data_IF_059427120214
#
_entry.id   IF_059427120214
#
_cell.length_a   1.000
_cell.length_b   1.000
_cell.length_c   1.000
_cell.angle_alpha   90.00
_cell.angle_beta   90.00
_cell.angle_gamma   90.00
#
_symmetry.space_group_name_H-M   'P 1'
#
loop_
_entity.id
_entity.type
_entity.pdbx_description
1 polymer ?
#
# COMPACT_ATOMS: atom_id res chain seq x y z
N UNK A 1 -13.62 -6.14 26.27
CA UNK A 1 -13.20 -6.04 24.35
C UNK A 1 -12.05 -5.74 24.64
N UNK A 2 -10.44 -6.28 24.13
CA UNK A 2 -9.51 -6.03 24.15
C UNK A 2 -8.99 -5.68 22.81
N UNK A 3 -8.79 -3.84 22.79
CA UNK A 3 -8.11 -3.35 21.59
C UNK A 3 -6.54 -3.51 21.67
N UNK A 4 -6.76 -4.38 20.74
CA UNK A 4 -5.11 -4.88 20.03
C UNK A 4 -4.11 -3.69 20.21
N UNK A 5 -4.74 -3.35 19.20
CA UNK A 5 -3.62 -1.53 18.94
C UNK A 5 -3.47 -0.59 20.58
N UNK A 6 -4.15 -0.80 21.43
CA UNK A 6 -3.95 -0.29 22.28
C UNK A 6 -2.91 -1.01 22.90
N UNK A 7 -2.99 -2.06 23.13
CA UNK A 7 -2.31 -3.20 24.00
C UNK A 7 -0.80 -2.93 23.58
N UNK A 8 -1.05 -3.13 21.95
CA UNK A 8 0.39 -2.90 21.47
C UNK A 8 1.09 -1.69 21.56
N UNK A 9 0.65 -0.73 21.99
CA UNK A 9 1.48 0.62 22.59
C UNK A 9 1.25 0.72 23.84
N UNK A 10 0.51 0.62 24.80
CA UNK A 10 0.84 0.76 26.46
C UNK A 10 1.19 -0.34 26.57
N UNK A 11 1.00 -1.77 26.52
CA UNK A 11 1.80 -3.60 26.80
C UNK A 11 2.66 -3.78 25.79
N UNK A 12 3.84 -3.16 25.05
CA UNK A 12 3.97 -4.28 23.89
C UNK A 12 5.11 -5.94 24.44
N UNK A 13 5.40 -5.86 26.09
CA UNK A 13 5.82 -6.87 26.29
C UNK A 13 4.82 -8.01 26.42
N UNK A 14 3.85 -7.34 27.21
CA UNK A 14 2.69 -8.66 27.04
C UNK A 14 2.26 -9.05 25.88
N UNK A 15 1.91 -8.24 25.01
CA UNK A 15 1.04 -8.48 23.29
C UNK A 15 2.64 -9.47 22.76
N UNK A 16 3.89 -8.97 23.18
CA UNK A 16 5.06 -10.36 22.77
C UNK A 16 5.00 -11.79 23.23
N UNK A 17 4.37 -11.48 24.58
CA UNK A 17 4.08 -12.72 25.26
C UNK A 17 3.16 -13.86 24.57
N UNK A 18 2.33 -12.88 24.23
CA UNK A 18 0.85 -13.58 23.84
C UNK A 18 1.11 -13.83 22.45
N UNK A 19 1.89 -13.24 21.66
CA UNK A 19 2.29 -13.72 20.24
C UNK A 19 2.90 -15.16 20.28
N UNK A 20 4.19 -15.07 21.52
CA UNK A 20 4.85 -16.53 21.62
C UNK A 20 4.37 -17.24 22.00
N UNK A 21 3.09 -17.45 23.00
CA UNK A 21 2.75 -17.86 23.51
C UNK A 21 1.32 -18.78 22.42
N UNK A 22 0.88 -18.07 21.47
CA UNK A 22 0.08 -18.58 20.56
C UNK A 22 0.94 -18.72 19.59
N UNK A 23 2.32 -18.37 19.01
CA UNK A 23 3.15 -19.57 18.41
C UNK A 23 3.33 -20.97 18.59
N UNK A 24 3.93 -20.87 20.08
CA UNK A 24 4.04 -22.32 20.36
C UNK A 24 2.68 -23.16 20.59
N UNK A 25 1.62 -22.64 20.69
CA UNK A 25 -0.31 -23.04 20.36
C UNK A 25 -0.41 -23.78 19.06
N UNK A 26 0.08 -22.99 18.28
CA UNK A 26 -0.08 -23.26 17.00
C UNK A 26 0.68 -24.48 16.37
N UNK A 27 2.02 -24.20 16.80
CA UNK A 27 3.26 -25.51 16.38
C UNK A 27 2.77 -26.52 17.03
N UNK A 28 2.24 -26.71 18.46
CA UNK A 28 1.38 -28.16 19.15
C UNK A 28 0.45 -28.05 18.49
N UNK A 29 -0.04 -28.19 17.57
CA UNK A 29 -1.99 -27.71 17.05
C UNK A 29 -2.85 -27.93 18.07
N UNK A 30 -2.48 -27.32 19.35
CA UNK A 30 -2.99 -27.02 20.28
C UNK A 30 -4.67 -25.75 19.36
N UNK A 31 -3.97 -24.70 18.74
CA UNK A 31 -4.79 -23.58 18.23
C UNK A 31 -4.40 -24.04 16.78
N UNK A 32 -6.06 -23.66 15.77
CA UNK A 32 -5.89 -24.20 14.52
C UNK A 32 -6.39 -22.36 14.02
N UNK A 33 -5.66 -22.15 12.55
CA UNK A 33 -6.32 -21.14 12.51
C UNK A 33 -7.84 -20.86 11.92
N UNK A 34 -8.29 -20.02 11.74
CA UNK A 34 -9.62 -19.80 11.34
C UNK A 34 -9.44 -20.17 9.41
N UNK A 35 -10.82 -20.90 8.86
CA UNK A 35 -10.91 -21.08 7.95
C UNK A 35 -11.13 -19.97 6.51
N UNK A 36 -10.36 -20.84 5.68
CA UNK A 36 -10.20 -19.63 4.56
C UNK A 36 -10.59 -19.67 3.06
N UNK A 37 -11.43 -19.19 2.86
CA UNK A 37 -11.55 -19.24 1.44
C UNK A 37 -11.11 -18.63 0.30
N UNK A 38 -10.57 -19.37 -0.50
CA UNK A 38 -9.72 -18.80 -1.35
C UNK A 38 -10.32 -18.47 -2.90
N UNK A 39 -10.25 -17.31 -3.69
CA UNK A 39 -11.24 -17.09 -4.74
C UNK A 39 -9.67 -16.49 -5.53
N UNK A 40 -9.68 -16.22 -7.15
CA UNK A 40 -9.15 -15.86 -7.59
C UNK A 40 -9.78 -14.68 -8.24
N UNK A 41 -8.87 -13.49 -8.68
CA UNK A 41 -9.50 -12.32 -8.64
C UNK A 41 -9.89 -12.33 -10.13
N UNK A 42 -9.83 -12.81 -10.88
CA UNK A 42 -10.18 -13.05 -12.31
C UNK A 42 -11.26 -13.12 -12.86
N UNK A 43 -11.66 -14.65 -12.14
CA UNK A 43 -12.12 -15.66 -12.24
C UNK A 43 -13.72 -15.78 -11.36
N UNK A 44 -13.01 -15.09 -9.85
CA UNK A 44 -14.00 -15.10 -8.96
C UNK A 44 -14.12 -14.38 -8.05
N UNK A 45 -14.25 -13.13 -8.35
CA UNK A 45 -14.48 -11.94 -7.57
C UNK A 45 -15.72 -11.51 -6.78
N UNK A 46 -16.88 -11.94 -8.06
CA UNK A 46 -18.25 -11.49 -7.76
C UNK A 46 -18.23 -12.50 -6.59
N UNK A 47 -17.63 -13.56 -6.86
CA UNK A 47 -18.27 -14.94 -5.73
C UNK A 47 -17.46 -14.61 -4.65
N UNK A 48 -16.10 -13.76 -4.54
CA UNK A 48 -15.80 -13.10 -2.94
C UNK A 48 -16.74 -12.40 -2.51
N UNK A 49 -17.35 -11.45 -3.18
CA UNK A 49 -18.00 -10.09 -3.05
C UNK A 49 -19.47 -10.92 -2.46
N UNK A 50 -19.79 -11.72 -3.03
CA UNK A 50 -21.40 -12.71 -2.26
C UNK A 50 -21.36 -13.04 -1.54
N UNK A 51 -19.83 -14.00 -0.93
CA UNK A 51 -19.67 -14.76 0.42
C UNK A 51 -19.31 -14.02 1.46
N UNK A 52 -18.54 -12.57 1.25
CA UNK A 52 -19.08 -11.65 1.92
C UNK A 52 -20.68 -11.10 2.71
N UNK A 53 -21.16 -10.39 1.18
CA UNK A 53 -22.35 -10.06 2.06
C UNK A 53 -23.84 -11.01 2.32
N UNK A 54 -23.58 -12.33 2.22
CA UNK A 54 -24.32 -13.26 2.42
C UNK A 54 -24.39 -13.00 3.89
N UNK A 55 -23.15 -12.16 5.00
CA UNK A 55 -23.36 -12.66 6.03
C UNK A 55 -23.16 -14.10 6.84
N UNK A 56 -22.55 -14.76 6.23
CA UNK A 56 -22.58 -16.38 6.99
C UNK A 56 -20.89 -16.86 6.78
N UNK A 57 -20.37 -15.77 6.42
CA UNK A 57 -18.69 -16.21 6.22
C UNK A 57 -18.47 -16.64 7.70
N UNK A 58 -17.95 -17.67 7.71
CA UNK A 58 -17.13 -18.20 9.09
C UNK A 58 -15.67 -18.34 8.79
N UNK A 59 -14.70 -17.30 8.83
CA UNK A 59 -12.99 -17.06 8.87
C UNK A 59 -13.06 -16.08 7.77
N UNK A 60 -12.20 -16.02 7.53
CA UNK A 60 -11.51 -15.28 6.18
C UNK A 60 -11.85 -15.56 4.47
N UNK A 61 -12.15 -14.26 4.16
CA UNK A 61 -12.02 -14.68 2.09
C UNK A 61 -10.52 -14.22 2.04
N UNK A 62 -10.16 -14.67 1.17
CA UNK A 62 -8.85 -14.50 0.68
C UNK A 62 -9.08 -13.99 -0.98
N UNK A 63 -8.90 -12.82 -1.67
CA UNK A 63 -8.78 -12.64 -2.91
C UNK A 63 -7.17 -12.86 -3.08
N UNK A 64 -7.19 -14.04 -4.16
CA UNK A 64 -5.62 -14.12 -4.44
C UNK A 64 -5.28 -13.08 -6.16
N UNK A 65 -4.54 -12.48 -5.84
CA UNK A 65 -4.20 -11.81 -6.94
C UNK A 65 -2.75 -12.17 -7.69
N UNK A 66 -2.88 -12.69 -9.05
CA UNK A 66 -2.05 -13.36 -9.52
C UNK A 66 -0.56 -13.09 -9.68
N UNK A 67 0.47 -13.61 -9.64
CA UNK A 67 1.44 -12.75 -9.22
C UNK A 67 2.48 -12.37 -10.26
N UNK A 68 1.78 -12.42 -11.62
CA UNK A 68 2.46 -12.21 -13.07
C UNK A 68 2.80 -10.54 -13.25
N UNK A 69 2.53 -9.98 -12.46
CA UNK A 69 3.30 -8.08 -12.59
C UNK A 69 4.41 -8.49 -11.79
N UNK A 70 5.34 -8.54 -11.84
CA UNK A 70 6.85 -7.99 -11.59
C UNK A 70 7.09 -6.76 -11.92
N UNK A 71 7.43 -5.67 -11.38
CA UNK A 71 7.22 -4.40 -11.71
C UNK A 71 8.33 -4.31 -12.72
N UNK A 72 8.31 -4.24 -13.98
CA UNK A 72 8.80 -4.41 -14.79
C UNK A 72 10.39 -3.78 -14.46
N UNK A 73 11.08 -4.24 -14.81
CA UNK A 73 12.71 -3.87 -14.19
C UNK A 73 13.19 -2.89 -15.30
N UNK A 74 13.86 -1.95 -14.95
CA UNK A 74 14.45 -0.79 -16.18
C UNK A 74 13.46 0.50 -16.90
N UNK A 75 12.02 0.40 -16.33
CA UNK A 75 11.12 1.71 -16.50
C UNK A 75 11.42 2.21 -15.04
N UNK A 76 10.61 3.67 -15.80
CA UNK A 76 9.95 5.12 -14.49
C UNK A 76 9.25 4.46 -14.02
N UNK A 77 8.98 5.08 -12.71
CA UNK A 77 7.75 4.68 -11.97
C UNK A 77 6.90 6.05 -11.10
N UNK A 78 5.95 6.11 -11.64
CA UNK A 78 5.59 7.50 -10.91
C UNK A 78 4.23 6.82 -9.43
N UNK A 79 4.39 7.30 -8.52
CA UNK A 79 3.92 6.93 -7.11
C UNK A 79 3.18 8.73 -6.55
N UNK A 80 1.88 8.42 -6.75
CA UNK A 80 1.02 9.84 -6.34
C UNK A 80 1.05 9.13 -4.75
N UNK A 81 0.86 10.21 -3.86
CA UNK A 81 0.88 10.09 -2.47
C UNK A 81 2.19 9.46 -2.06
N UNK A 82 3.31 9.68 -2.70
CA UNK A 82 4.45 9.51 -3.08
C UNK A 82 4.89 10.20 -1.52
N UNK A 83 4.59 11.26 -0.63
CA UNK A 83 5.53 11.37 0.87
C UNK A 83 4.90 10.58 2.06
N UNK A 84 3.74 9.72 1.59
CA UNK A 84 3.63 9.09 2.81
C UNK A 84 3.83 7.82 3.17
N UNK A 85 3.39 7.20 3.90
CA UNK A 85 4.34 6.08 4.61
C UNK A 85 4.13 5.04 3.47
N UNK A 86 3.26 4.43 2.99
CA UNK A 86 2.69 3.64 1.91
C UNK A 86 3.66 3.68 0.85
N UNK A 87 3.56 5.74 0.73
CA UNK A 87 4.64 6.03 -1.01
C UNK A 87 5.44 5.53 -1.05
N UNK A 88 6.31 6.40 0.50
CA UNK A 88 7.67 6.04 0.21
C UNK A 88 8.25 4.35 0.73
N UNK A 89 7.56 3.69 1.15
CA UNK A 89 7.85 2.02 1.27
C UNK A 89 7.57 1.97 0.07
N UNK A 90 6.91 1.79 -0.84
CA UNK A 90 6.66 1.09 -2.03
C UNK A 90 7.49 1.77 -2.94
N UNK A 91 8.00 3.48 -3.46
CA UNK A 91 9.10 3.83 -3.89
C UNK A 91 10.74 3.38 -3.08
N UNK A 92 10.78 2.81 -2.16
CA UNK A 92 12.21 2.06 -1.84
C UNK A 92 11.75 0.85 -2.13
N UNK A 93 10.78 -0.19 -2.27
CA UNK A 93 10.95 -1.25 -2.65
C UNK A 93 10.95 -1.41 -3.80
N UNK A 94 10.44 -0.67 -4.77
CA UNK A 94 10.59 0.06 -6.73
C UNK A 94 12.02 -0.01 -6.59
N UNK A 95 12.85 1.06 -5.94
CA UNK A 95 14.09 1.43 -6.28
C UNK A 95 14.80 0.01 -5.89
N UNK A 96 14.90 -0.61 -4.75
CA UNK A 96 15.08 -2.01 -5.00
C UNK A 96 15.52 -3.41 -5.78
N UNK A 97 13.88 -3.11 -6.21
CA UNK A 97 13.32 -4.45 -6.87
C UNK A 97 14.07 -4.44 -8.15
N UNK A 98 14.82 -3.18 -8.79
CA UNK A 98 15.54 -2.77 -10.33
C UNK A 98 14.09 -1.69 -11.41
N UNK A 99 13.51 -0.92 -10.48
CA UNK A 99 13.19 0.74 -11.35
C UNK A 99 14.47 1.00 -11.80
N UNK A 100 14.25 1.61 -12.84
CA UNK A 100 15.67 2.63 -13.22
C UNK A 100 15.48 3.60 -12.74
N UNK A 101 14.26 4.14 -12.35
CA UNK A 101 13.81 5.57 -11.38
C UNK A 101 12.36 5.55 -11.24
N UNK A 102 12.49 6.17 -9.92
CA UNK A 102 11.00 6.48 -8.98
C UNK A 102 10.86 7.69 -8.73
N UNK A 103 9.49 8.24 -8.95
CA UNK A 103 9.16 9.80 -8.68
C UNK A 103 7.74 9.96 -7.87
N UNK A 104 8.18 10.33 -6.75
CA UNK A 104 7.06 10.98 -5.99
C UNK A 104 6.25 11.89 -5.78
N UNK A 105 5.33 11.42 -6.32
CA UNK A 105 4.44 12.62 -6.45
C UNK A 105 3.50 12.88 -4.96
N UNK A 106 3.62 14.24 -4.33
CA UNK A 106 3.17 15.16 -3.70
C UNK A 106 2.24 16.05 -3.85
N UNK A 107 1.27 16.40 -3.03
CA UNK A 107 0.82 18.26 -2.81
C UNK A 107 2.24 18.83 -2.15
N UNK A 108 3.03 18.46 -1.41
CA UNK A 108 4.13 19.28 -1.21
C UNK A 108 5.37 19.25 -1.43
N UNK A 109 5.34 18.62 -2.67
CA UNK A 109 6.81 18.26 -3.79
C UNK A 109 7.81 17.55 -2.82
N UNK A 110 7.99 17.05 -1.58
CA UNK A 110 9.10 16.92 -0.91
C UNK A 110 8.88 15.95 -0.01
N UNK A 111 10.07 14.82 0.47
CA UNK A 111 10.47 14.49 1.56
C UNK A 111 10.93 14.61 2.66
N UNK A 112 11.11 14.66 3.44
CA UNK A 112 11.87 15.43 5.02
C UNK A 112 12.08 14.43 5.84
N UNK A 113 13.14 14.88 6.62
CA UNK A 113 13.72 13.69 8.01
C UNK A 113 13.94 12.42 7.47
N UNK A 114 14.20 11.85 8.88
CA UNK A 114 14.95 10.20 8.32
C UNK A 114 14.66 9.69 7.36
N UNK A 115 13.31 9.94 6.65
CA UNK A 115 12.92 9.25 5.25
C UNK A 115 13.82 9.77 3.86
N UNK A 116 13.71 10.87 3.73
CA UNK A 116 14.34 11.42 2.78
C UNK A 116 16.16 10.65 3.18
N UNK A 117 17.01 10.52 4.06
CA UNK A 117 18.01 9.99 4.24
C UNK A 117 18.09 8.64 3.89
N UNK A 118 16.48 8.13 4.27
CA UNK A 118 16.63 6.49 3.58
C UNK A 118 16.38 6.41 1.98
N UNK A 119 16.12 7.38 1.76
CA UNK A 119 15.74 7.32 -0.05
C UNK A 119 16.90 8.21 -0.73
N UNK A 120 17.92 8.18 -0.11
CA UNK A 120 19.10 8.64 -0.58
C UNK A 120 20.58 7.81 -0.36
N UNK A 121 20.11 6.50 0.51
CA UNK A 121 20.92 5.25 0.34
C UNK A 121 20.41 4.51 -0.57
N UNK A 122 19.17 4.68 -1.63
CA UNK A 122 18.88 3.61 -2.86
C UNK A 122 19.36 4.31 -4.12
N UNK A 123 20.31 2.98 -5.02
CA UNK A 123 21.48 3.42 -5.95
C UNK A 123 20.16 3.66 -7.29
N UNK A 124 19.49 3.95 -7.07
CA UNK A 124 18.33 4.51 -7.99
C UNK A 124 17.84 5.66 -7.99
N UNK A 125 17.93 6.96 -8.84
CA UNK A 125 17.24 7.92 -8.93
C UNK A 125 16.26 8.10 -8.03
N UNK A 126 16.07 8.73 -7.39
CA UNK A 126 14.63 9.11 -6.62
C UNK A 126 14.00 10.59 -6.47
N UNK A 127 13.07 11.10 -7.70
CA UNK A 127 13.09 12.63 -7.63
C UNK A 127 11.64 12.55 -6.93
N UNK A 128 11.48 13.72 -6.39
CA UNK A 128 10.45 14.29 -6.13
C UNK A 128 9.84 15.52 -6.49
N UNK A 129 8.22 15.13 -7.02
CA UNK A 129 7.48 16.29 -7.80
C UNK A 129 6.00 16.44 -6.88
N UNK A 130 6.14 18.37 -6.90
CA UNK A 130 4.72 18.71 -6.22
C UNK A 130 3.82 18.00 -7.57
N UNK A 131 2.71 17.35 -6.78
CA UNK A 131 1.59 17.52 -7.61
C UNK A 131 0.63 16.86 -6.81
N UNK A 132 -0.63 17.73 -7.20
CA UNK A 132 -1.99 17.15 -6.60
C UNK A 132 -2.71 16.60 -7.90
N UNK A 133 -2.96 15.33 -7.51
CA UNK A 133 -3.59 14.15 -8.44
C UNK A 133 -4.77 14.57 -8.49
N UNK A 134 -5.68 14.92 -8.25
CA UNK A 134 -6.89 15.35 -8.29
C UNK A 134 -7.34 16.29 -9.66
N UNK A 135 -6.03 17.39 -9.27
CA UNK A 135 -6.09 18.22 -10.54
C UNK A 135 -5.90 17.57 -11.79
N UNK A 136 -6.53 17.30 -13.23
CA UNK A 136 -5.81 16.53 -14.28
C UNK A 136 -4.93 17.71 -14.89
N UNK A 137 -4.71 18.35 -14.72
CA UNK A 137 -3.03 19.46 -15.39
C UNK A 137 -2.15 19.71 -14.79
N UNK A 138 -2.38 19.36 -13.28
CA UNK A 138 -1.36 19.09 -12.11
C UNK A 138 -0.80 17.36 -12.39
N UNK A 139 -1.29 16.67 -13.17
CA UNK A 139 -1.04 14.99 -13.11
C UNK A 139 -0.46 15.05 -14.87
N UNK A 140 -0.81 16.03 -15.50
CA UNK A 140 -0.70 16.04 -16.54
C UNK A 140 0.74 16.96 -17.05
N UNK A 141 1.14 17.70 -16.20
CA UNK A 141 2.46 18.58 -16.29
C UNK A 141 3.33 17.44 -15.70
N UNK A 142 3.51 16.76 -14.52
CA UNK A 142 4.60 15.73 -14.15
C UNK A 142 4.38 14.64 -14.96
N UNK A 143 3.75 14.36 -15.70
CA UNK A 143 4.09 12.96 -16.69
C UNK A 143 4.68 13.56 -17.81
N UNK A 144 4.48 14.98 -18.67
CA UNK A 144 4.96 15.55 -19.39
C UNK A 144 6.56 16.03 -19.68
N UNK A 145 6.52 16.54 -17.91
CA UNK A 145 8.02 16.38 -17.36
C UNK A 145 8.91 15.35 -17.36
N UNK A 146 8.64 14.35 -17.07
CA UNK A 146 8.61 12.88 -16.82
C UNK A 146 9.32 12.41 -18.44
N UNK A 147 8.11 12.65 -19.51
CA UNK A 147 8.59 12.04 -21.16
C UNK A 147 9.70 13.08 -21.37
N UNK A 148 9.81 14.47 -21.39
CA UNK A 148 10.61 15.37 -21.73
C UNK A 148 12.31 14.92 -21.06
N UNK A 149 12.40 14.60 -19.27
CA UNK A 149 13.14 14.57 -19.09
C UNK A 149 14.35 13.06 -18.93
N UNK A 150 12.77 12.02 -18.66
CA UNK A 150 13.30 10.92 -18.43
C UNK A 150 13.82 9.83 -20.19
N UNK A 151 14.58 9.76 -20.18
CA UNK A 151 14.74 8.50 -21.38
C UNK A 151 14.18 7.15 -21.11
N UNK A 152 13.73 7.01 -19.58
CA UNK A 152 12.93 5.54 -19.37
C UNK A 152 11.61 5.68 -19.63
N UNK A 153 11.43 4.86 -20.27
CA UNK A 153 9.90 4.56 -20.31
C UNK A 153 8.94 4.58 -19.21
N UNK A 154 7.43 5.14 -18.65
CA UNK A 154 6.97 5.15 -17.54
C UNK A 154 6.72 3.41 -17.90
N UNK A 155 7.02 2.88 -16.94
CA UNK A 155 5.94 1.24 -17.09
C UNK A 155 5.26 1.01 -15.13
N UNK A 156 5.22 1.82 -14.99
CA UNK A 156 4.19 1.58 -13.68
C UNK A 156 3.63 3.10 -13.12
N UNK A 157 2.23 2.91 -12.83
CA UNK A 157 2.05 4.37 -12.36
C UNK A 157 1.20 3.57 -10.81
N UNK A 158 1.05 4.10 -9.40
CA UNK A 158 1.57 3.75 -8.13
C UNK A 158 0.32 4.60 -7.13
N UNK A 159 -1.01 4.29 -7.13
CA UNK A 159 -1.57 5.27 -6.42
C UNK A 159 -1.93 5.12 -4.69
N UNK A 160 -1.10 6.18 -4.28
CA UNK A 160 -0.82 5.27 -2.65
C UNK A 160 -1.60 7.02 -2.28
N UNK A 161 -2.29 7.98 -2.93
CA UNK A 161 -2.75 8.89 -2.05
C UNK A 161 -4.22 8.49 -1.65
N UNK A 162 -4.50 9.30 -0.55
CA UNK A 162 -5.60 9.01 0.12
C UNK A 162 -6.01 9.86 1.06
N UNK A 163 -7.88 10.70 1.00
CA UNK A 163 -8.24 11.55 2.48
C UNK A 163 -8.72 10.62 3.11
N UNK A 164 -8.25 10.17 4.38
CA UNK A 164 -9.24 9.59 5.24
C UNK A 164 -10.63 10.38 5.73
N UNK A 165 -11.81 10.07 5.02
CA UNK A 165 -12.94 10.74 5.19
C UNK A 165 -13.71 9.40 6.69
N UNK A 166 -13.24 9.19 7.25
CA UNK A 166 -14.07 8.41 7.87
C UNK A 166 -15.12 8.99 9.14
N UNK A 167 -15.93 8.44 9.50
CA UNK A 167 -17.26 8.71 10.00
C UNK A 167 -18.43 8.05 9.98
N UNK A 168 -19.28 8.01 11.29
CA UNK A 168 -20.83 7.30 10.97
C UNK A 168 -21.41 8.03 10.42
N UNK A 169 -21.79 6.89 10.08
CA UNK A 169 -22.74 6.54 8.01
C UNK A 169 -23.91 8.09 8.45
N UNK A 170 -24.27 8.14 9.64
CA UNK A 170 -25.21 9.47 9.94
C UNK A 170 -24.42 10.83 9.53
N UNK A 171 -23.23 10.59 10.06
CA UNK A 171 -22.23 12.16 9.63
C UNK A 171 -21.96 12.05 8.45
N UNK A 172 -21.97 11.01 7.26
CA UNK A 172 -21.32 11.31 5.98
C UNK A 172 -22.15 12.01 5.01
N UNK A 173 -21.48 12.82 4.81
CA UNK A 173 -22.28 13.49 3.42
C UNK A 173 -21.72 12.99 2.01
N UNK A 174 -22.61 13.30 0.58
CA UNK A 174 -22.06 13.06 -0.34
C UNK A 174 -21.40 14.34 -0.65
N UNK A 175 -20.00 13.67 -1.26
CA UNK A 175 -19.16 14.94 -1.91
C UNK A 175 -19.67 15.69 -3.01
N UNK A 176 -19.72 17.13 -2.34
CA UNK A 176 -20.09 17.94 -3.84
C UNK A 176 -19.41 18.06 -4.78
#
# INVERSE_FOLDING_TARGET
>A
VIALDSAMLLAPWWMRGVLQLLSQRAEARAVHGLPMKVYDIERQMHAAFRSLQSGTNTGKVVVRIPGTHAASPGGAHFLSGGSGGLGLLTGRWLATSGASRVVLASRGGKVSGPEATRLADVAVPVHTARCDVAEPLSAQRVLQDMAVHFTSALAGVWHAAGVLADGLLQTQTAPS
#
